data_IF_485324163509
#
_entry.id   IF_485324163509
#
_cell.length_a   1.000
_cell.length_b   1.000
_cell.length_c   1.000
_cell.angle_alpha   90.00
_cell.angle_beta   90.00
_cell.angle_gamma   90.00
#
_symmetry.space_group_name_H-M   'P 1'
#
loop_
_entity.id
_entity.type
_entity.pdbx_description
1 polymer ?
#
# COMPACT_ATOMS: atom_id res chain seq x y z
N UNK A 1 12.21 -9.58 -2.27
CA UNK A 1 11.33 -7.94 -1.90
C UNK A 1 10.14 -8.28 -1.93
N UNK A 2 9.33 -7.87 -0.97
CA UNK A 2 7.70 -7.61 -0.87
C UNK A 2 7.42 -6.22 -0.72
N UNK A 3 6.39 -6.00 -1.40
CA UNK A 3 5.72 -4.51 -0.34
C UNK A 3 4.02 -5.12 0.03
N UNK A 4 3.53 -4.53 0.93
CA UNK A 4 2.59 -4.61 1.56
C UNK A 4 1.80 -3.31 1.87
N UNK A 5 0.62 -2.63 1.84
CA UNK A 5 0.36 -1.93 2.57
C UNK A 5 -0.53 -2.19 3.93
N UNK A 6 -0.65 -1.44 4.34
CA UNK A 6 -1.80 -1.09 5.57
C UNK A 6 -3.46 -0.80 5.67
N UNK A 7 -4.04 -0.87 5.71
CA UNK A 7 -5.56 -0.96 5.66
C UNK A 7 -6.22 -0.74 7.25
N UNK A 8 -7.51 0.19 7.25
CA UNK A 8 -8.26 0.07 8.44
C UNK A 8 -8.63 1.81 9.25
N UNK A 9 -9.46 1.97 9.82
CA UNK A 9 -10.09 3.02 10.51
C UNK A 9 -8.58 3.44 11.30
N UNK A 10 -8.73 4.95 11.18
CA UNK A 10 -8.24 6.28 11.65
C UNK A 10 -7.43 5.71 13.33
N UNK A 11 -6.64 6.11 14.11
CA UNK A 11 -6.74 5.47 15.42
C UNK A 11 -6.37 4.08 15.47
N UNK A 12 -6.48 2.96 14.56
CA UNK A 12 -6.48 1.61 14.68
C UNK A 12 -4.97 1.01 15.00
N UNK A 13 -3.99 1.70 15.10
CA UNK A 13 -3.06 1.75 15.04
C UNK A 13 -2.02 0.94 14.34
N UNK A 14 -2.03 1.29 12.63
CA UNK A 14 -1.59 1.33 11.32
C UNK A 14 -0.52 1.40 11.96
N UNK A 15 0.20 2.93 11.82
CA UNK A 15 1.82 3.39 11.80
C UNK A 15 2.68 2.58 13.06
N UNK A 16 1.85 2.36 14.66
CA UNK A 16 2.34 1.86 15.56
C UNK A 16 2.23 0.14 15.25
N UNK A 17 1.78 -0.16 14.39
CA UNK A 17 2.58 -1.92 13.77
C UNK A 17 3.22 -1.33 13.07
N UNK A 18 3.58 -1.31 12.24
CA UNK A 18 3.94 -0.72 11.22
C UNK A 18 5.59 -0.40 11.99
N UNK A 19 5.79 0.24 12.82
CA UNK A 19 7.26 0.42 13.98
C UNK A 19 7.52 -0.85 14.72
N UNK A 20 6.10 -1.53 15.07
CA UNK A 20 6.29 -2.87 15.98
C UNK A 20 7.21 -4.04 14.84
N UNK A 21 6.69 -3.46 13.71
CA UNK A 21 7.17 -4.87 13.17
C UNK A 21 8.63 -4.82 12.58
N UNK A 22 8.82 -3.31 12.44
CA UNK A 22 10.14 -2.72 11.54
C UNK A 22 10.69 -2.04 12.23
N UNK A 23 11.02 -1.48 13.58
CA UNK A 23 11.82 -0.90 14.16
C UNK A 23 11.81 0.60 14.08
N UNK A 24 11.13 0.97 12.78
CA UNK A 24 11.16 2.29 12.05
C UNK A 24 10.21 3.44 12.25
N UNK A 25 10.27 4.30 12.20
CA UNK A 25 8.94 5.39 11.87
C UNK A 25 8.49 5.44 10.72
N UNK A 26 7.26 5.26 10.58
CA UNK A 26 6.49 5.57 9.42
C UNK A 26 6.47 6.90 8.95
N UNK A 27 5.76 7.42 10.06
CA UNK A 27 5.51 8.82 9.94
C UNK A 27 6.76 10.21 9.93
N UNK A 28 6.99 10.57 8.93
CA UNK A 28 7.75 11.72 8.61
C UNK A 28 7.78 12.59 9.00
N UNK A 29 6.64 13.22 8.73
CA UNK A 29 6.29 14.76 9.38
C UNK A 29 6.20 15.22 10.64
N UNK A 30 6.70 16.14 11.37
CA UNK A 30 6.32 17.02 12.55
C UNK A 30 5.59 16.43 13.13
N UNK A 31 4.46 16.81 12.15
CA UNK A 31 2.87 17.45 12.55
C UNK A 31 1.92 16.13 12.13
N UNK A 32 2.43 15.10 11.59
CA UNK A 32 1.92 13.90 12.27
C UNK A 32 2.22 13.36 13.19
N UNK A 33 3.57 12.89 13.75
CA UNK A 33 3.89 12.99 14.76
C UNK A 33 3.40 13.47 15.89
N UNK A 34 2.90 14.78 16.19
CA UNK A 34 2.47 16.06 16.87
C UNK A 34 1.12 15.51 16.89
N UNK A 35 0.19 15.58 16.01
CA UNK A 35 -1.22 15.19 15.99
C UNK A 35 -1.60 13.60 15.97
N UNK A 36 -0.68 12.57 16.26
CA UNK A 36 -0.85 11.46 15.99
C UNK A 36 -1.74 10.72 14.84
N UNK A 37 -1.34 11.43 13.70
CA UNK A 37 -2.33 10.87 12.62
C UNK A 37 -0.88 10.85 11.62
N UNK A 38 -1.46 9.92 10.27
CA UNK A 38 -0.83 9.56 9.30
C UNK A 38 -1.89 10.73 8.49
N UNK A 39 -0.81 11.74 7.49
CA UNK A 39 -1.60 12.35 6.51
C UNK A 39 -1.03 12.05 5.39
N UNK A 40 0.03 11.51 4.82
CA UNK A 40 0.71 11.15 3.72
C UNK A 40 0.80 9.77 3.37
N UNK A 41 1.43 8.70 2.66
CA UNK A 41 1.88 7.91 2.82
C UNK A 41 3.41 7.66 3.88
N UNK A 42 3.69 6.80 5.17
CA UNK A 42 4.71 6.16 5.32
C UNK A 42 5.26 5.43 4.82
N UNK A 43 6.38 5.21 5.02
CA UNK A 43 7.25 3.90 4.62
C UNK A 43 8.54 3.20 5.83
N UNK A 44 8.21 2.29 5.53
CA UNK A 44 9.46 1.52 6.71
C UNK A 44 9.57 -0.39 5.75
N UNK A 45 10.77 -0.68 5.70
CA UNK A 45 10.66 -2.03 5.41
C UNK A 45 11.57 -2.91 7.07
N UNK A 46 11.84 -3.99 6.73
CA UNK A 46 12.36 -5.00 7.09
C UNK A 46 12.55 -6.48 7.02
N UNK A 47 14.04 -7.18 7.47
CA UNK A 47 13.84 -8.38 6.97
C UNK A 47 13.77 -9.08 8.23
N UNK A 48 12.44 -9.93 7.69
CA UNK A 48 11.32 -10.83 8.40
C UNK A 48 12.40 -12.20 8.36
N UNK A 49 12.91 -12.99 9.55
CA UNK A 49 13.41 -14.29 9.85
C UNK A 49 12.70 -15.27 9.37
N UNK A 50 12.47 -15.94 8.75
CA UNK A 50 11.72 -16.93 7.35
C UNK A 50 11.45 -18.72 8.34
N UNK A 51 12.21 -18.92 9.98
CA UNK A 51 12.64 -19.70 9.96
C UNK A 51 13.07 -21.31 9.64
N UNK A 52 13.74 -20.41 8.15
CA UNK A 52 15.05 -21.73 8.10
C UNK A 52 16.00 -20.95 7.52
N UNK A 53 16.67 -20.57 8.62
CA UNK A 53 17.71 -19.81 8.19
C UNK A 53 18.03 -18.70 6.47
N UNK A 54 17.01 -17.72 6.62
CA UNK A 54 16.97 -16.58 5.44
C UNK A 54 15.91 -16.03 6.43
N UNK A 55 15.69 -14.93 5.41
CA UNK A 55 14.68 -13.89 5.48
C UNK A 55 14.27 -13.23 4.27
N UNK A 56 12.61 -13.11 4.57
CA UNK A 56 11.83 -12.37 3.66
C UNK A 56 12.16 -11.06 3.75
N UNK A 57 13.01 -9.87 3.15
CA UNK A 57 12.76 -8.42 2.54
C UNK A 57 11.18 -8.36 2.47
N UNK A 58 10.85 -7.12 3.48
CA UNK A 58 9.30 -7.21 3.44
C UNK A 58 9.27 -5.24 3.50
N UNK A 59 8.57 -4.77 2.68
CA UNK A 59 8.54 -2.62 2.49
C UNK A 59 7.29 -2.67 2.79
N UNK A 60 6.68 -2.02 4.00
CA UNK A 60 5.57 -1.52 4.20
C UNK A 60 5.33 -0.40 3.66
N UNK A 61 3.85 -0.11 3.10
CA UNK A 61 3.47 1.41 2.75
C UNK A 61 2.64 1.75 3.83
N UNK A 62 2.56 2.59 4.34
CA UNK A 62 1.58 2.92 5.78
C UNK A 62 0.46 4.00 5.45
N UNK A 63 -0.68 3.53 5.25
CA UNK A 63 -1.70 4.65 4.49
C UNK A 63 -2.62 5.15 5.24
N UNK A 64 -2.57 6.42 5.51
CA UNK A 64 -3.91 7.19 6.33
C UNK A 64 -5.09 6.59 6.44
N UNK A 65 -5.72 6.85 7.31
CA UNK A 65 -6.72 6.27 7.96
C UNK A 65 -8.10 7.10 7.81
N UNK A 66 -7.98 8.50 7.42
CA UNK A 66 -9.34 9.24 7.71
C UNK A 66 -9.87 9.44 6.25
N UNK A 67 -10.80 9.65 6.04
CA UNK A 67 -12.10 9.69 4.89
C UNK A 67 -11.27 10.57 3.91
N UNK A 68 -10.91 11.66 4.73
CA UNK A 68 -10.02 12.63 3.80
C UNK A 68 -8.98 12.79 2.84
N UNK A 69 -8.55 11.43 3.38
CA UNK A 69 -7.37 11.07 2.47
C UNK A 69 -7.44 9.61 1.78
N UNK A 70 -8.32 9.19 1.44
CA UNK A 70 -9.06 8.30 0.91
C UNK A 70 -7.91 8.16 -0.57
N UNK A 71 -7.83 9.38 -1.23
CA UNK A 71 -7.28 9.52 -2.89
C UNK A 71 -5.62 9.19 -2.16
N UNK A 72 -5.10 9.40 -1.04
CA UNK A 72 -3.79 9.08 -0.84
C UNK A 72 -3.56 7.37 -0.26
N UNK A 73 -4.71 6.84 0.67
CA UNK A 73 -4.92 5.87 0.71
C UNK A 73 -4.99 4.89 -0.47
N UNK A 74 -5.85 5.06 -1.67
CA UNK A 74 -5.95 4.42 -3.14
C UNK A 74 -4.74 4.65 -3.56
N UNK A 75 -3.76 5.46 -3.42
CA UNK A 75 -2.42 5.74 -4.38
C UNK A 75 -1.11 4.53 -3.51
N UNK A 76 -1.47 4.60 -2.03
CA UNK A 76 -0.73 3.30 -1.32
C UNK A 76 -1.06 2.23 -1.51
N UNK A 77 -2.23 1.33 -1.60
CA UNK A 77 -3.12 0.34 -1.83
C UNK A 77 -2.75 -0.45 -3.60
N UNK A 78 -3.03 0.83 -4.06
CA UNK A 78 -3.29 0.36 -5.47
C UNK A 78 -2.48 -0.47 -6.56
N UNK A 79 -1.15 -0.13 -6.12
CA UNK A 79 -0.14 -1.16 -6.67
C UNK A 79 0.32 -2.24 -5.96
N UNK A 80 -0.09 -2.81 -4.42
CA UNK A 80 0.66 -3.68 -3.99
C UNK A 80 -0.16 -4.86 -3.95
N UNK A 81 0.41 -6.07 -4.27
CA UNK A 81 0.13 -7.42 -3.84
C UNK A 81 -0.62 -7.95 -2.97
N UNK A 82 -1.03 -7.03 -1.53
CA UNK A 82 -1.66 -7.57 -0.42
C UNK A 82 -1.68 -6.79 0.74
N UNK A 83 -2.25 -6.58 1.73
CA UNK A 83 -2.46 -5.82 2.42
C UNK A 83 -2.60 -6.31 4.52
N UNK A 84 -2.20 -5.18 5.23
CA UNK A 84 -2.83 -6.09 6.39
C UNK A 84 -3.65 -4.98 6.79
N UNK A 85 -4.98 -5.57 6.77
CA UNK A 85 -6.12 -4.99 7.36
C UNK A 85 -6.29 -5.25 9.13
N UNK A 86 -5.76 -3.49 9.61
CA UNK A 86 -5.74 -3.43 11.17
C UNK A 86 -6.90 -2.88 11.59
N UNK A 87 -7.47 -3.98 12.15
CA UNK A 87 -8.98 -3.60 13.41
C UNK A 87 -8.67 -3.53 14.69
N UNK A 88 -9.00 -1.81 15.27
CA UNK A 88 -8.52 -2.54 16.97
C UNK A 88 -9.64 -3.45 17.41
N UNK A 89 -9.34 -3.80 18.68
CA UNK A 89 -9.88 -5.09 19.44
C UNK A 89 -10.31 -4.34 20.16
N UNK A 90 -10.55 -3.11 20.95
CA UNK A 90 -11.45 -2.48 21.68
C UNK A 90 -12.32 -1.31 21.02
N UNK A 91 -12.10 -1.11 19.49
CA UNK A 91 -12.90 -0.19 18.79
C UNK A 91 -13.48 -1.25 17.92
N UNK A 92 -12.99 -2.34 17.48
CA UNK A 92 -14.32 -3.07 16.42
C UNK A 92 -14.18 -2.71 15.18
N UNK A 93 -15.08 -2.58 14.58
CA UNK A 93 -15.57 -2.50 12.91
C UNK A 93 -15.97 -0.97 13.02
N UNK A 94 -14.94 -0.15 12.16
CA UNK A 94 -15.35 1.10 12.10
C UNK A 94 -15.90 1.66 10.76
N UNK A 95 -16.46 2.89 10.88
CA UNK A 95 -17.17 3.28 9.26
C UNK A 95 -15.99 2.85 7.95
N UNK A 96 -14.53 3.78 8.68
CA UNK A 96 -13.26 3.69 7.51
C UNK A 96 -12.63 2.36 7.35
N UNK A 97 -12.73 1.10 8.09
CA UNK A 97 -12.86 -0.37 7.75
C UNK A 97 -13.64 -0.50 6.93
N UNK A 98 -14.42 -0.37 6.79
CA UNK A 98 -15.58 -0.75 5.69
C UNK A 98 -15.40 0.64 4.58
N UNK A 99 -15.20 1.40 4.39
CA UNK A 99 -14.71 2.31 3.03
C UNK A 99 -13.32 1.77 2.60
N UNK A 100 -12.29 1.05 3.26
CA UNK A 100 -11.06 0.50 3.07
C UNK A 100 -11.35 -0.59 2.69
N UNK A 101 -12.27 -1.25 2.91
CA UNK A 101 -12.38 -3.22 2.20
C UNK A 101 -13.48 -2.56 1.08
N UNK A 102 -14.01 -1.59 1.05
CA UNK A 102 -14.54 -1.67 -0.26
C UNK A 102 -13.54 -0.71 -1.11
N UNK A 103 -12.62 -0.18 -0.82
CA UNK A 103 -11.46 -0.01 -2.09
C UNK A 103 -11.02 -1.05 -2.26
N UNK A 104 -10.39 -1.86 -1.65
CA UNK A 104 -9.78 -2.92 -1.84
C UNK A 104 -10.05 -4.07 -2.78
N UNK A 105 -11.62 -4.43 -2.33
CA UNK A 105 -12.38 -4.93 -3.44
C UNK A 105 -12.50 -4.31 -4.55
N UNK A 106 -12.70 -3.69 -4.41
CA UNK A 106 -12.89 -2.59 -5.94
C UNK A 106 -11.82 -2.83 -6.80
N UNK A 107 -10.16 -2.75 -6.07
CA UNK A 107 -8.94 -2.79 -6.32
C UNK A 107 -8.66 -4.20 -6.67
N UNK A 108 -9.40 -5.31 -6.45
CA UNK A 108 -9.00 -6.54 -6.78
C UNK A 108 -7.93 -7.30 -5.82
N UNK A 109 -7.80 -6.58 -4.70
CA UNK A 109 -6.80 -6.91 -4.14
C UNK A 109 -7.46 -8.29 -3.24
N UNK A 110 -6.23 -9.89 -3.46
CA UNK A 110 -7.16 -10.89 -2.83
C UNK A 110 -6.22 -11.44 -1.91
N UNK A 111 -4.80 -10.86 -1.42
CA UNK A 111 -4.45 -11.63 -0.59
C UNK A 111 -4.29 -10.39 0.64
N UNK A 112 -4.81 -11.05 1.91
CA UNK A 112 -4.50 -9.65 3.10
C UNK A 112 -4.30 -10.61 4.48
N UNK A 113 -3.99 -10.15 5.23
CA UNK A 113 -3.96 -10.47 6.71
C UNK A 113 -4.74 -9.73 7.56
N UNK A 114 -5.51 -9.97 8.66
CA UNK A 114 -6.00 -9.24 9.32
C UNK A 114 -5.19 -9.21 10.39
N UNK A 115 -5.12 -7.72 11.01
CA UNK A 115 -4.79 -7.48 12.30
C UNK A 115 -5.15 -7.17 13.54
N UNK A 116 -5.81 -7.53 14.39
CA UNK A 116 -6.57 -7.77 15.54
C UNK A 116 -5.44 -6.69 16.17
N UNK A 117 -5.33 -5.17 16.41
CA UNK A 117 -4.59 -4.53 17.47
C UNK A 117 -4.95 -4.09 18.54
N UNK A 118 -4.19 -3.52 19.34
CA UNK A 118 -4.11 -3.13 20.47
C UNK A 118 -5.29 -4.46 21.25
N UNK A 119 -4.75 -4.95 21.51
CA UNK A 119 -5.29 -6.49 22.53
C UNK A 119 -4.87 -6.58 23.78
N UNK A 120 -4.26 -5.26 24.27
CA UNK A 120 -3.72 -5.06 25.63
C UNK A 120 -4.90 -3.96 26.31
N UNK A 121 -5.96 -3.90 25.13
CA UNK A 121 -7.23 -3.32 26.10
C UNK A 121 -8.68 -3.84 26.51
N UNK A 122 -8.27 -5.10 26.09
CA UNK A 122 -9.25 -5.93 25.91
C UNK A 122 -8.59 -7.63 26.33
N UNK A 123 -9.92 -8.22 26.73
CA UNK A 123 -9.26 -9.96 27.43
C UNK A 123 -9.27 -10.37 25.74
N UNK A 124 -9.10 -12.17 25.86
CA UNK A 124 -8.39 -12.77 25.32
C UNK A 124 -10.00 -13.00 24.32
N UNK A 125 -11.55 -12.97 25.48
CA UNK A 125 -12.17 -13.05 24.49
C UNK A 125 -12.78 -11.96 23.87
N UNK A 126 -12.85 -10.91 23.99
CA UNK A 126 -13.12 -9.49 23.18
C UNK A 126 -12.36 -9.56 22.05
N UNK A 127 -10.84 -9.97 21.92
CA UNK A 127 -9.67 -9.71 21.02
C UNK A 127 -10.37 -10.80 19.99
N UNK A 128 -10.96 -12.41 20.16
CA UNK A 128 -11.32 -13.45 19.73
C UNK A 128 -12.51 -12.99 19.19
N UNK A 129 -13.64 -12.13 19.81
CA UNK A 129 -14.78 -11.71 19.23
C UNK A 129 -14.47 -10.45 18.22
N UNK A 130 -13.75 -9.63 17.94
CA UNK A 130 -13.05 -8.85 17.07
C UNK A 130 -12.62 -9.64 16.39
N UNK A 131 -12.04 -10.52 16.03
CA UNK A 131 -11.80 -11.37 14.95
C UNK A 131 -12.62 -12.36 13.94
N UNK A 132 -13.54 -12.31 15.27
CA UNK A 132 -14.71 -13.01 14.26
C UNK A 132 -15.90 -12.96 13.71
N UNK A 133 -15.91 -11.26 14.24
CA UNK A 133 -16.73 -10.01 13.18
C UNK A 133 -16.03 -10.00 12.24
N UNK A 134 -14.78 -9.66 12.28
CA UNK A 134 -13.96 -9.06 11.04
C UNK A 134 -14.15 -9.78 9.82
N UNK A 135 -13.83 -11.16 10.43
CA UNK A 135 -13.95 -12.94 9.27
C UNK A 135 -15.71 -12.71 8.46
N UNK A 136 -16.55 -11.79 9.68
CA UNK A 136 -17.96 -11.98 8.57
C UNK A 136 -17.98 -11.35 8.06
N UNK A 137 -17.57 -9.91 8.19
CA UNK A 137 -17.78 -9.28 7.35
C UNK A 137 -16.83 -9.21 5.93
N UNK A 138 -16.14 -10.26 6.17
CA UNK A 138 -15.07 -10.38 4.77
C UNK A 138 -15.69 -11.03 3.72
N UNK A 139 -16.94 -12.11 4.42
CA UNK A 139 -17.35 -12.53 3.78
C UNK A 139 -18.32 -12.02 2.23
N UNK A 140 -17.54 -13.24 0.91
CA UNK A 140 -18.29 -12.26 -0.16
C UNK A 140 -17.24 -11.13 -0.74
N UNK A 141 -16.87 -10.77 -0.49
CA UNK A 141 -15.51 -9.63 -0.23
C UNK A 141 -14.15 -10.86 -0.63
N UNK A 142 -13.09 -9.92 -1.91
CA UNK A 142 -11.90 -10.00 -1.92
C UNK A 142 -10.78 -11.14 -0.95
N UNK A 143 -11.15 -10.37 -0.01
CA UNK A 143 -10.20 -10.49 1.07
C UNK A 143 -10.78 -11.86 2.11
N UNK A 144 -12.05 -12.81 1.60
CA UNK A 144 -12.56 -13.53 2.39
C UNK A 144 -11.87 -14.69 2.65
N UNK A 145 -11.66 -15.88 3.73
CA UNK A 145 -10.93 -16.48 4.53
C UNK A 145 -9.65 -15.76 4.55
N UNK A 146 -9.38 -14.55 4.65
CA UNK A 146 -7.76 -13.96 5.54
C UNK A 146 -7.74 -14.17 6.79
N UNK A 147 -6.42 -14.90 6.71
CA UNK A 147 -5.83 -15.07 8.48
C UNK A 147 -6.02 -14.03 9.15
N UNK A 148 -6.30 -14.04 10.59
CA UNK A 148 -6.17 -13.49 11.68
C UNK A 148 -5.40 -13.02 12.91
N UNK A 149 -4.61 -12.38 13.00
CA UNK A 149 -3.29 -12.41 14.20
C UNK A 149 -3.86 -11.11 15.30
N UNK A 150 -4.02 -11.31 16.54
CA UNK A 150 -4.48 -10.77 17.88
C UNK A 150 -2.57 -10.20 18.03
N UNK A 151 -2.77 -8.53 18.48
CA UNK A 151 -1.21 -8.31 18.64
C UNK A 151 -1.29 -6.89 18.97
N UNK A 152 -0.38 -6.49 20.50
CA UNK A 152 -0.56 -5.21 20.84
C UNK A 152 0.80 -4.72 20.37
N UNK A 153 0.95 -3.72 19.71
CA UNK A 153 2.10 -3.14 19.34
C UNK A 153 3.00 -2.17 20.20
N UNK A 154 1.78 -1.88 21.73
CA UNK A 154 2.65 -1.33 23.19
C UNK A 154 3.28 -2.61 23.89
N UNK A 155 2.45 -3.89 23.79
CA UNK A 155 3.38 -4.84 24.90
C UNK A 155 4.28 -5.70 24.39
N UNK A 156 3.77 -5.87 22.85
CA UNK A 156 5.19 -6.58 22.02
C UNK A 156 3.93 -7.97 21.82
N UNK A 157 3.15 -8.58 22.68
CA UNK A 157 2.34 -9.41 22.87
C UNK A 157 1.47 -9.80 21.24
N UNK A 158 2.28 -10.99 20.98
CA UNK A 158 1.61 -11.51 19.47
C UNK A 158 2.33 -10.98 18.50
N UNK A 159 3.70 -10.46 18.42
CA UNK A 159 4.58 -9.24 17.31
C UNK A 159 5.07 -10.30 16.63
N UNK A 160 5.53 -11.59 17.33
CA UNK A 160 6.23 -12.58 16.70
C UNK A 160 5.36 -13.59 15.93
N UNK A 161 3.67 -14.00 16.25
CA UNK A 161 2.98 -14.61 15.63
C UNK A 161 2.48 -13.65 14.34
N UNK A 162 2.86 -12.35 14.64
CA UNK A 162 2.71 -10.95 13.20
C UNK A 162 3.59 -11.55 12.06
N UNK A 163 5.33 -11.34 12.61
CA UNK A 163 5.99 -11.70 11.90
C UNK A 163 5.71 -13.06 10.84
N UNK A 164 5.80 -14.30 11.76
CA UNK A 164 5.04 -15.52 10.82
C UNK A 164 4.29 -15.00 10.10
N UNK A 165 2.86 -14.62 10.49
CA UNK A 165 1.48 -14.59 9.54
C UNK A 165 2.15 -14.26 8.27
N UNK A 166 3.36 -12.88 8.48
CA UNK A 166 3.38 -11.89 7.35
C UNK A 166 4.26 -12.64 6.13
N UNK A 167 5.48 -13.70 6.41
CA UNK A 167 6.23 -14.44 5.94
C UNK A 167 5.66 -15.62 5.21
N UNK A 168 4.54 -15.98 5.83
CA UNK A 168 3.27 -17.02 5.34
C UNK A 168 2.53 -16.49 3.99
N UNK A 169 2.09 -14.88 4.26
CA UNK A 169 1.51 -13.97 3.37
C UNK A 169 2.12 -13.78 2.28
N UNK A 170 3.48 -13.41 2.52
CA UNK A 170 4.43 -13.02 1.36
C UNK A 170 4.75 -13.93 0.65
N UNK A 171 5.29 -15.22 1.00
CA UNK A 171 5.66 -16.31 0.52
C UNK A 171 4.12 -17.06 -0.73
N UNK A 172 3.01 -17.03 0.38
CA UNK A 172 1.82 -17.58 -0.79
C UNK A 172 1.63 -16.49 -2.39
N UNK A 173 2.34 -15.13 -2.12
CA UNK A 173 2.12 -14.25 -3.24
C UNK A 173 2.26 -14.85 -4.34
N UNK A 174 1.79 -14.63 -5.72
CA UNK A 174 2.79 -15.28 -7.08
C UNK A 174 3.87 -14.17 -7.39
N UNK A 175 4.60 -15.18 -8.04
CA UNK A 175 5.92 -14.06 -8.23
C UNK A 175 5.61 -13.28 -9.17
N UNK A 176 6.42 -11.98 -8.95
CA UNK A 176 6.07 -10.64 -9.65
C UNK A 176 6.78 -11.21 -11.59
N UNK A 177 6.14 -10.43 -12.54
CA UNK A 177 6.96 -11.16 -13.81
C UNK A 177 8.03 -9.98 -14.32
N UNK A 178 9.59 -10.07 -14.20
CA UNK A 178 10.40 -9.07 -14.75
C UNK A 178 10.37 -8.71 -15.94
N UNK A 179 9.91 -9.29 -16.55
CA UNK A 179 9.66 -9.00 -18.39
C UNK A 179 8.62 -8.35 -18.51
N UNK A 180 7.96 -8.29 -17.61
CA UNK A 180 6.49 -7.40 -17.62
C UNK A 180 7.08 -6.06 -17.72
N UNK A 181 6.36 -4.74 -18.54
CA UNK A 181 6.54 -3.45 -18.67
C UNK A 181 6.38 -2.76 -17.38
N UNK A 182 7.30 -2.00 -17.37
CA UNK A 182 7.36 -1.52 -15.75
C UNK A 182 6.41 -0.51 -15.96
N UNK A 183 6.02 -0.07 -15.08
CA UNK A 183 4.33 0.38 -14.17
C UNK A 183 4.86 1.15 -13.11
N UNK A 184 4.71 2.71 -13.15
CA UNK A 184 5.06 2.74 -11.93
C UNK A 184 4.31 4.06 -11.21
N UNK A 185 3.24 3.96 -10.72
CA UNK A 185 2.34 5.03 -10.19
C UNK A 185 3.06 5.80 -9.32
N UNK A 186 2.64 7.44 -9.40
CA UNK A 186 3.49 8.54 -9.01
C UNK A 186 2.43 8.74 -7.47
N UNK A 187 3.05 8.53 -6.32
CA UNK A 187 2.59 9.09 -5.20
C UNK A 187 3.51 10.35 -4.70
N UNK A 188 4.25 10.75 -5.12
CA UNK A 188 5.38 12.15 -4.94
C UNK A 188 5.98 12.53 -5.83
N UNK A 189 5.89 13.59 -5.89
CA UNK A 189 6.63 14.58 -7.26
C UNK A 189 7.35 15.37 -6.30
N UNK A 190 8.46 15.46 -6.42
CA UNK A 190 9.19 16.74 -5.59
C UNK A 190 10.96 17.38 -6.81
N UNK A 191 11.22 18.53 -5.99
CA UNK A 191 12.85 18.82 -6.57
C UNK A 191 13.83 18.75 -5.39
N UNK A 192 14.59 17.76 -5.56
CA UNK A 192 15.70 18.47 -5.09
C UNK A 192 16.99 19.30 -5.46
N UNK A 193 17.23 20.30 -4.39
CA UNK A 193 18.41 20.86 -4.96
C UNK A 193 19.91 20.02 -5.60
N UNK A 194 20.10 20.17 -6.36
CA UNK A 194 21.27 19.69 -7.20
C UNK A 194 20.87 18.17 -7.80
N UNK A 195 20.14 17.65 -7.73
CA UNK A 195 19.54 16.53 -8.34
C UNK A 195 18.65 16.82 -9.36
N UNK A 196 17.70 17.40 -8.99
CA UNK A 196 16.90 18.22 -10.17
C UNK A 196 15.35 16.84 -9.78
N UNK A 197 14.28 16.48 -10.37
CA UNK A 197 13.09 16.44 -10.16
C UNK A 197 13.15 14.62 -9.61
N UNK A 198 12.72 14.47 -8.72
CA UNK A 198 12.70 12.91 -7.74
C UNK A 198 11.24 12.49 -7.92
N UNK A 199 10.81 11.70 -8.60
CA UNK A 199 9.50 10.98 -8.15
C UNK A 199 9.44 9.65 -7.54
N UNK A 200 8.32 9.30 -6.63
CA UNK A 200 8.36 8.00 -5.97
C UNK A 200 7.36 7.25 -6.19
N UNK A 201 7.06 5.86 -6.09
CA UNK A 201 6.10 5.08 -6.50
C UNK A 201 6.46 3.28 -6.08
N UNK A 202 5.45 2.46 -6.04
CA UNK A 202 5.30 0.94 -6.25
C UNK A 202 5.74 1.09 -7.08
N UNK A 203 6.69 -0.25 -7.74
CA UNK A 203 6.29 -1.08 -8.80
C UNK A 203 6.32 -2.20 -8.90
N UNK A 204 5.02 -2.60 -9.00
CA UNK A 204 4.45 -4.16 -8.81
C UNK A 204 5.68 -4.98 -9.78
N UNK A 205 6.11 -4.86 -10.96
CA UNK A 205 6.57 -5.81 -11.82
C UNK A 205 7.51 -4.87 -12.42
N UNK A 206 8.17 -5.87 -13.61
CA UNK A 206 8.65 -5.39 -14.35
C UNK A 206 10.06 -5.01 -13.80
N UNK A 207 11.23 -4.14 -14.64
CA UNK A 207 12.15 -3.59 -14.30
C UNK A 207 12.90 -2.60 -14.97
N UNK A 208 13.21 -0.93 -13.85
CA UNK A 208 13.56 -0.26 -14.22
C UNK A 208 15.05 -0.09 -13.84
N UNK A 209 15.56 0.26 -15.38
CA UNK A 209 17.08 0.89 -15.32
C UNK A 209 17.41 2.23 -15.05
N UNK A 210 18.47 2.83 -14.75
CA UNK A 210 19.08 3.91 -14.78
C UNK A 210 19.30 4.07 -16.35
N UNK A 211 19.05 5.00 -16.69
CA UNK A 211 19.56 5.64 -18.57
C UNK A 211 18.16 5.01 -19.34
N UNK A 212 17.09 4.25 -18.93
CA UNK A 212 15.54 3.71 -19.44
C UNK A 212 14.41 5.07 -20.06
N UNK A 213 14.60 5.32 -21.20
CA UNK A 213 13.78 6.24 -21.56
C UNK A 213 12.19 5.47 -21.60
N UNK A 214 11.21 6.89 -20.69
CA UNK A 214 9.75 5.96 -20.13
C UNK A 214 9.00 7.29 -20.67
N UNK A 215 7.64 6.89 -20.34
CA UNK A 215 6.80 7.71 -21.08
C UNK A 215 5.88 8.29 -19.43
N UNK A 216 6.03 9.43 -19.32
CA UNK A 216 4.70 9.97 -17.91
C UNK A 216 3.99 10.35 -18.67
N UNK A 217 2.92 10.02 -18.07
CA UNK A 217 1.29 10.19 -17.96
C UNK A 217 1.09 10.60 -17.11
N UNK A 218 0.16 11.81 -17.16
CA UNK A 218 -0.05 12.83 -16.44
C UNK A 218 -1.76 12.20 -16.11
N UNK A 219 -2.52 12.79 -14.88
CA UNK A 219 -3.86 12.62 -14.65
C UNK A 219 -5.01 13.30 -15.55
N UNK A 220 -4.56 14.29 -16.42
CA UNK A 220 -5.02 14.73 -17.15
C UNK A 220 -4.74 14.22 -19.05
N UNK A 221 -4.14 13.13 -19.09
CA UNK A 221 -3.73 12.87 -20.06
C UNK A 221 -2.51 13.10 -21.36
N UNK A 222 -2.31 14.20 -20.32
CA UNK A 222 -0.84 14.84 -20.96
C UNK A 222 0.59 13.43 -21.26
N UNK A 223 1.10 13.59 -22.45
CA UNK A 223 2.23 12.48 -22.54
C UNK A 223 3.49 13.38 -22.75
N UNK A 224 4.68 12.78 -21.83
CA UNK A 224 5.66 13.26 -22.05
C UNK A 224 7.10 11.83 -21.70
N UNK A 225 7.86 12.37 -22.77
CA UNK A 225 9.27 11.27 -22.59
C UNK A 225 9.80 11.76 -21.67
N UNK A 226 10.56 10.95 -20.91
CA UNK A 226 11.21 11.54 -19.72
C UNK A 226 12.25 9.90 -19.60
N UNK A 227 13.80 10.45 -18.72
CA UNK A 227 14.80 9.18 -18.70
C UNK A 227 14.89 9.12 -17.38
N UNK A 228 15.09 8.28 -17.07
CA UNK A 228 15.80 7.71 -15.84
C UNK A 228 17.13 8.16 -15.46
N UNK A 229 17.82 9.32 -14.52
CA UNK A 229 18.78 9.56 -14.22
C UNK A 229 19.41 8.47 -12.76
N UNK A 230 18.64 7.85 -12.51
CA UNK A 230 19.10 7.50 -11.10
C UNK A 230 17.99 7.21 -10.46
N UNK A 231 17.74 5.39 -9.54
CA UNK A 231 17.44 5.03 -9.03
C UNK A 231 17.22 5.07 -7.71
N UNK A 232 16.56 4.70 -6.42
CA UNK A 232 17.08 4.29 -5.13
C UNK A 232 15.65 3.21 -5.25
N UNK A 233 16.36 2.45 -3.70
CA UNK A 233 14.96 1.90 -2.94
C UNK A 233 15.95 1.35 -1.84
N UNK A 234 14.91 1.41 -1.19
CA UNK A 234 15.04 1.14 0.66
C UNK A 234 16.46 2.21 0.88
N UNK A 235 16.02 3.58 0.51
CA UNK A 235 17.14 4.61 0.63
C UNK A 235 18.55 4.37 0.20
N UNK A 236 18.86 3.17 -0.37
CA UNK A 236 19.76 3.02 -1.19
C UNK A 236 20.10 2.91 -2.88
N UNK A 237 20.98 3.86 -3.58
CA UNK A 237 21.16 3.98 -4.75
C UNK A 237 21.15 2.40 -5.43
N UNK A 238 20.39 2.45 -6.86
CA UNK A 238 20.76 0.82 -7.46
C UNK A 238 20.64 1.50 -8.81
N UNK A 239 21.19 0.59 -9.44
CA UNK A 239 21.42 0.68 -11.07
C UNK A 239 20.38 0.03 -11.59
N UNK A 240 20.11 -0.67 -11.31
CA UNK A 240 18.46 -1.01 -11.61
C UNK A 240 17.33 -1.60 -10.14
N UNK A 241 16.46 -1.74 -10.61
CA UNK A 241 15.44 -2.28 -9.48
C UNK A 241 14.07 -3.33 -9.88
N UNK A 242 13.79 -3.92 -9.57
CA UNK A 242 13.16 -5.10 -9.74
C UNK A 242 11.87 -4.87 -8.87
N UNK A 243 10.37 -5.28 -9.54
CA UNK A 243 9.39 -5.13 -8.46
C UNK A 243 9.12 -6.82 -8.12
N UNK A 244 8.44 -6.53 -7.20
CA UNK A 244 7.25 -5.49 -6.58
C UNK A 244 8.70 -4.72 -5.69
N UNK A 245 8.59 -3.66 -5.36
CA UNK A 245 9.72 -2.68 -4.53
C UNK A 245 8.92 -1.23 -4.98
N UNK A 246 9.35 -0.21 -3.84
CA UNK A 246 9.44 1.05 -3.27
C UNK A 246 10.42 1.69 -4.01
N UNK A 247 10.31 2.43 -5.44
CA UNK A 247 11.23 2.86 -5.81
C UNK A 247 11.27 4.54 -6.04
N UNK A 248 12.31 5.08 -5.44
CA UNK A 248 12.88 6.73 -6.11
C UNK A 248 13.16 6.72 -7.19
N UNK A 249 12.87 7.49 -8.24
CA UNK A 249 13.00 7.88 -9.34
C UNK A 249 13.66 9.54 -9.29
N UNK A 250 14.94 9.81 -10.21
CA UNK A 250 15.22 10.96 -10.85
C UNK A 250 15.01 11.16 -11.77
N UNK A 251 14.69 11.86 -12.24
CA UNK A 251 14.46 12.29 -14.00
C UNK A 251 14.63 13.20 -14.33
N UNK A 252 15.31 12.92 -15.84
CA UNK A 252 15.82 14.15 -16.34
C UNK A 252 14.53 14.03 -17.84
N UNK A 253 14.18 15.72 -17.84
CA UNK A 253 12.90 15.81 -19.11
C UNK A 253 12.02 16.48 -18.66
N UNK A 254 11.47 16.64 -17.52
CA UNK A 254 10.58 16.95 -16.81
C UNK A 254 11.31 17.87 -15.51
N UNK A 255 10.44 18.70 -15.27
CA UNK A 255 10.14 19.54 -13.71
C UNK A 255 8.77 18.54 -12.97
N UNK A 256 8.92 18.91 -11.77
CA UNK A 256 8.11 17.87 -10.75
C UNK A 256 6.32 18.40 -11.23
N UNK A 257 6.72 19.97 -11.43
CA UNK A 257 5.27 20.05 -11.93
C UNK A 257 4.87 19.35 -13.30
N UNK A 258 5.28 19.48 -13.99
CA UNK A 258 5.02 17.91 -15.59
C UNK A 258 4.75 16.67 -14.92
N UNK A 259 5.12 16.33 -14.09
CA UNK A 259 4.49 14.95 -13.50
C UNK A 259 4.14 15.36 -11.61
N UNK A 260 3.04 15.38 -11.20
CA UNK A 260 2.58 15.69 -10.71
C UNK A 260 2.02 14.19 -9.80
N UNK A 261 1.64 14.21 -8.71
CA UNK A 261 1.07 13.03 -8.29
C UNK A 261 0.02 12.52 -8.88
N UNK A 262 -0.46 11.07 -8.77
CA UNK A 262 -1.67 10.24 -9.82
C UNK A 262 -0.61 10.55 -10.91
N UNK A 263 0.09 10.68 -11.48
CA UNK A 263 0.77 10.63 -12.57
C UNK A 263 1.97 9.20 -13.19
N UNK A 264 1.66 8.48 -13.71
CA UNK A 264 2.34 7.45 -13.86
C UNK A 264 3.66 7.35 -14.50
N UNK A 265 4.89 6.47 -14.48
CA UNK A 265 5.89 6.24 -15.40
C UNK A 265 5.54 4.79 -16.08
N UNK A 266 6.06 4.87 -17.30
CA UNK A 266 5.49 3.88 -18.40
C UNK A 266 6.50 3.13 -19.24
N UNK A 267 6.54 2.03 -19.29
CA UNK A 267 7.28 1.96 -20.58
C UNK A 267 6.75 2.80 -21.92
N UNK A 268 7.70 2.83 -22.91
CA UNK A 268 7.08 3.66 -24.06
C UNK A 268 6.18 2.87 -24.97
N UNK A 269 4.82 3.21 -25.51
CA UNK A 269 3.65 2.60 -25.83
C UNK A 269 3.40 1.38 -25.16
N UNK A 270 3.44 1.17 -24.00
CA UNK A 270 2.95 -0.07 -23.15
C UNK A 270 1.38 0.27 -22.59
N UNK A 271 0.85 1.57 -22.96
CA UNK A 271 -0.34 1.92 -22.27
C UNK A 271 -1.43 2.95 -23.45
N UNK A 272 -2.82 2.38 -23.62
CA UNK A 272 -3.72 3.14 -23.91
C UNK A 272 -4.51 3.89 -23.36
N UNK A 273 -4.42 5.01 -23.13
CA UNK A 273 -5.55 6.10 -22.58
C UNK A 273 -6.68 5.80 -22.87
N UNK A 274 -7.66 5.93 -22.51
CA UNK A 274 -9.33 5.56 -22.81
C UNK A 274 -10.18 6.54 -21.92
N UNK A 275 -11.05 7.31 -22.42
CA UNK A 275 -11.98 7.60 -21.83
C UNK A 275 -13.62 6.71 -21.46
N UNK A 276 -13.67 5.75 -21.88
CA UNK A 276 -14.46 4.82 -21.81
C UNK A 276 -13.76 3.25 -21.52
N UNK A 277 -14.93 2.50 -20.49
CA UNK A 277 -14.77 1.26 -20.11
C UNK A 277 -15.89 0.56 -20.02
N UNK A 278 -15.79 -0.59 -20.14
CA UNK A 278 -16.47 -1.22 -19.63
C UNK A 278 -15.86 -1.99 -18.39
N UNK A 279 -17.16 -1.82 -17.64
CA UNK A 279 -17.62 -2.64 -15.95
C UNK A 279 -18.03 -3.56 -15.91
N UNK A 280 -17.83 -4.42 -14.83
CA UNK A 280 -18.44 -5.58 -14.44
C UNK A 280 -18.92 -5.33 -12.89
N UNK A 281 -19.97 -4.54 -13.11
CA UNK A 281 -20.69 -4.09 -11.17
C UNK A 281 -20.97 -5.44 -10.68
N UNK A 282 -20.26 -5.68 -9.35
CA UNK A 282 -20.42 -6.83 -8.72
C UNK A 282 -20.98 -5.98 -7.41
N UNK A 283 -21.95 -6.82 -6.38
CA UNK A 283 -22.73 -6.31 -5.38
C UNK A 283 -24.20 -5.97 -5.36
N UNK A 284 -25.09 -6.55 -5.76
CA UNK A 284 -26.14 -6.07 -5.78
C UNK A 284 -26.87 -5.18 -4.86
N UNK A 285 -26.43 -5.05 -3.75
CA UNK A 285 -26.61 -3.90 -2.78
C UNK A 285 -26.73 -2.57 -2.84
N UNK A 286 -25.32 -2.16 -3.51
CA UNK A 286 -25.28 -1.01 -3.30
C UNK A 286 -25.24 -0.59 -4.64
N UNK A 287 -25.50 -1.43 -5.83
CA UNK A 287 -26.05 -0.93 -6.93
C UNK A 287 -27.41 -0.05 -6.82
N UNK A 288 -28.32 -0.17 -5.82
CA UNK A 288 -29.47 0.69 -5.39
C UNK A 288 -29.14 2.05 -5.04
N UNK A 289 -28.02 2.29 -4.36
CA UNK A 289 -27.66 3.76 -3.97
C UNK A 289 -27.29 4.38 -5.02
N UNK A 290 -26.54 4.03 -6.48
CA UNK A 290 -26.08 4.80 -7.28
C UNK A 290 -27.33 4.84 -8.17
N UNK A 291 -28.14 4.19 -8.45
CA UNK A 291 -29.56 4.53 -9.13
C UNK A 291 -30.28 5.28 -9.13
N UNK A 292 -30.70 5.83 -7.60
CA UNK A 292 -31.37 6.99 -7.38
C UNK A 292 -30.87 8.74 -7.22
N UNK A 293 -29.83 8.39 -7.67
CA UNK A 293 -29.04 10.13 -8.13
C UNK A 293 -29.14 10.35 -9.27
N UNK A 294 -29.41 9.78 -9.94
CA UNK A 294 -29.23 9.69 -11.42
C UNK A 294 -31.22 10.48 -12.02
N UNK A 295 -31.73 10.98 -11.17
CA UNK A 295 -32.97 12.20 -11.79
C UNK A 295 -32.82 13.52 -11.49
#
# INVERSE_FOLDING_TARGET
MHVLATAGHVDHGKSALVRALTGREPDRWAEEQRRGLTLDLGFAWTDLDDGAGGAERVALVDVPGHERFVPTMLAGVGPVPAVLLVVAADGGWMPQSQEHLDALDALGVRSGLVVVSRADLVDATGAAATAADVAQRLVGTSLEGSPSVVVSARTGAGTEALRAAVVRLVRGLPPADPGAPPRLWLDRSFTIRGAGTVVTGTLPEGVLRTGDELEAVTPDGERRSVRVRGLQSLEEPRPEVAGPARVAVNLRGASAGDVPRGSALLAPGSARLTSEVDVVLTGAVRARALADDGQ
#
